data_IF_802630194786
#
_entry.id   IF_802630194786
#
_cell.length_a   1.000
_cell.length_b   1.000
_cell.length_c   1.000
_cell.angle_alpha   90.00
_cell.angle_beta   90.00
_cell.angle_gamma   90.00
#
_symmetry.space_group_name_H-M   'P 1'
#
loop_
_entity.id
_entity.type
_entity.pdbx_description
1 polymer ?
#
# COMPACT_ATOMS: atom_id res chain seq x y z
N UNK A 1 6.79 -32.79 -24.49
CA UNK A 1 5.62 -31.63 -24.61
C UNK A 1 6.39 -30.44 -25.41
N UNK A 2 5.66 -29.97 -26.31
CA UNK A 2 5.90 -28.60 -27.11
C UNK A 2 5.93 -27.84 -25.55
N UNK A 3 5.93 -26.43 -25.15
CA UNK A 3 5.62 -25.64 -24.31
C UNK A 3 4.52 -24.64 -24.98
N UNK A 4 3.84 -24.47 -23.99
CA UNK A 4 2.35 -23.59 -24.05
C UNK A 4 2.86 -22.37 -24.94
N UNK A 5 2.15 -21.38 -25.38
CA UNK A 5 2.63 -20.32 -26.38
C UNK A 5 2.65 -19.34 -25.01
N UNK A 6 3.94 -18.25 -24.93
CA UNK A 6 4.30 -17.71 -24.24
C UNK A 6 5.52 -17.93 -23.15
N UNK A 7 5.71 -18.86 -23.61
CA UNK A 7 6.92 -20.08 -22.40
C UNK A 7 8.15 -20.83 -23.61
N UNK A 8 8.99 -20.28 -23.03
CA UNK A 8 10.61 -21.14 -23.58
C UNK A 8 11.10 -22.60 -23.44
N UNK A 9 10.50 -22.95 -22.43
CA UNK A 9 10.77 -24.26 -21.93
C UNK A 9 9.50 -25.04 -21.17
N UNK A 10 9.23 -26.13 -21.05
CA UNK A 10 8.74 -26.61 -19.55
C UNK A 10 9.01 -26.83 -18.49
N UNK A 11 10.56 -26.01 -17.93
CA UNK A 11 10.62 -25.69 -16.76
C UNK A 11 10.53 -24.17 -16.73
N UNK A 12 9.95 -23.75 -17.39
CA UNK A 12 9.26 -22.52 -16.72
C UNK A 12 7.86 -22.31 -16.62
N UNK A 13 7.50 -23.47 -17.14
CA UNK A 13 5.67 -23.59 -17.22
C UNK A 13 5.81 -24.48 -15.66
N UNK A 14 6.38 -25.41 -15.27
CA UNK A 14 6.59 -25.94 -14.28
C UNK A 14 7.03 -24.67 -13.00
N UNK A 15 7.48 -24.12 -13.08
CA UNK A 15 8.13 -22.50 -12.54
C UNK A 15 6.87 -21.91 -12.37
N UNK A 16 6.21 -21.22 -13.15
CA UNK A 16 5.42 -20.32 -13.00
C UNK A 16 3.87 -21.03 -12.29
N UNK A 17 3.68 -22.25 -12.69
CA UNK A 17 2.45 -22.92 -11.96
C UNK A 17 2.81 -23.11 -10.30
N UNK A 18 3.94 -23.78 -10.27
CA UNK A 18 4.93 -23.69 -8.81
C UNK A 18 4.65 -22.28 -8.15
N UNK A 19 5.09 -21.43 -8.92
CA UNK A 19 4.36 -20.04 -8.27
C UNK A 19 3.05 -19.51 -7.50
N UNK A 20 2.37 -19.91 -8.60
CA UNK A 20 0.80 -19.94 -8.87
C UNK A 20 0.35 -20.51 -7.48
N UNK A 21 0.35 -22.02 -7.45
CA UNK A 21 0.23 -22.70 -6.18
C UNK A 21 0.48 -22.40 -4.84
N UNK A 22 1.89 -21.64 -4.75
CA UNK A 22 2.57 -20.59 -3.55
C UNK A 22 1.85 -19.99 -3.49
N UNK A 23 1.19 -18.88 -4.19
CA UNK A 23 0.43 -17.80 -4.15
C UNK A 23 -1.27 -17.54 -3.42
N UNK A 24 -1.68 -19.10 -4.54
CA UNK A 24 -2.80 -19.38 -3.60
C UNK A 24 -2.89 -20.47 -2.04
N UNK A 25 -1.58 -20.77 -1.90
CA UNK A 25 -1.23 -21.15 -0.24
C UNK A 25 -1.15 -19.91 0.45
N UNK A 26 -0.96 -19.10 0.14
CA UNK A 26 -0.14 -17.91 0.77
C UNK A 26 -1.87 -16.95 1.70
N UNK A 27 -2.84 -17.65 0.42
CA UNK A 27 -4.77 -16.38 0.84
C UNK A 27 -4.57 -18.23 1.94
N UNK A 28 -4.70 -18.71 2.49
CA UNK A 28 -5.24 -19.96 3.07
C UNK A 28 -5.54 -19.08 4.64
N UNK A 29 -4.37 -18.41 5.20
CA UNK A 29 -4.39 -17.86 6.51
C UNK A 29 -5.77 -16.80 6.58
N UNK A 30 -5.42 -16.19 5.55
CA UNK A 30 -6.79 -14.93 5.54
C UNK A 30 -8.41 -15.80 5.33
N UNK A 31 -8.52 -16.65 5.03
CA UNK A 31 -9.96 -17.54 4.60
C UNK A 31 -9.93 -18.47 5.92
N UNK A 32 -9.27 -18.86 6.60
CA UNK A 32 -9.28 -20.11 7.26
C UNK A 32 -9.03 -19.95 9.05
N UNK A 33 -7.98 -19.24 9.31
CA UNK A 33 -7.36 -19.14 10.77
C UNK A 33 -7.03 -17.66 11.10
N UNK A 34 -7.91 -17.25 12.04
CA UNK A 34 -7.47 -16.08 12.33
C UNK A 34 -6.76 -16.32 14.13
N UNK A 35 -7.06 -17.38 14.22
CA UNK A 35 -6.78 -17.91 15.80
C UNK A 35 -5.75 -18.40 16.27
N UNK A 36 -4.59 -18.46 15.34
CA UNK A 36 -2.92 -18.48 14.98
C UNK A 36 -2.30 -17.70 14.18
N UNK A 37 -2.22 -17.07 14.46
CA UNK A 37 -1.20 -15.61 14.32
C UNK A 37 -0.12 -16.06 13.86
N UNK A 38 0.72 -16.96 14.84
CA UNK A 38 1.90 -17.86 14.14
C UNK A 38 2.00 -18.21 12.92
N UNK A 39 1.24 -19.07 12.99
CA UNK A 39 0.90 -19.79 12.08
C UNK A 39 0.89 -19.50 10.57
N UNK A 40 -0.39 -18.53 10.93
CA UNK A 40 -0.49 -17.66 9.49
C UNK A 40 0.42 -17.00 8.88
N UNK A 41 1.34 -16.46 9.83
CA UNK A 41 2.37 -15.90 9.36
C UNK A 41 3.49 -16.21 8.72
N UNK A 42 3.74 -17.49 9.47
CA UNK A 42 5.15 -18.98 8.69
C UNK A 42 4.26 -18.96 7.33
N UNK A 43 2.69 -19.41 7.17
CA UNK A 43 2.94 -19.93 5.62
C UNK A 43 2.50 -19.06 4.62
N UNK A 44 2.27 -17.82 5.22
CA UNK A 44 2.11 -16.12 4.42
C UNK A 44 3.72 -16.24 4.02
N UNK A 45 4.66 -15.80 4.83
CA UNK A 45 6.07 -15.69 4.18
C UNK A 45 6.61 -16.78 3.79
N UNK A 46 6.47 -17.97 4.13
CA UNK A 46 7.13 -19.31 3.54
C UNK A 46 6.40 -19.28 2.17
N UNK A 47 5.15 -19.33 2.02
CA UNK A 47 4.65 -19.50 0.72
C UNK A 47 4.72 -18.80 -0.38
N UNK A 48 4.77 -16.90 0.10
CA UNK A 48 5.67 -15.90 -0.78
C UNK A 48 7.12 -16.39 -0.78
N UNK A 49 7.76 -16.32 -0.33
CA UNK A 49 9.13 -16.77 -0.30
C UNK A 49 9.52 -17.51 -1.61
N UNK A 50 8.80 -18.89 -1.52
CA UNK A 50 8.41 -20.23 -2.39
C UNK A 50 8.35 -19.43 -3.69
N UNK A 51 7.17 -19.02 -3.45
CA UNK A 51 6.62 -18.49 -5.32
C UNK A 51 7.50 -17.30 -5.47
N UNK A 52 8.13 -16.12 -4.99
CA UNK A 52 9.50 -15.80 -5.42
C UNK A 52 10.57 -15.96 -5.88
N UNK A 53 11.09 -17.45 -5.28
CA UNK A 53 12.28 -18.36 -6.18
C UNK A 53 11.76 -18.97 -7.21
N UNK A 54 10.11 -19.69 -7.54
CA UNK A 54 9.54 -20.13 -8.56
C UNK A 54 9.87 -19.25 -9.95
N UNK A 55 9.35 -17.95 -9.64
CA UNK A 55 9.64 -16.51 -10.38
C UNK A 55 10.92 -16.75 -10.94
N UNK A 56 11.95 -17.08 -10.08
CA UNK A 56 13.29 -16.34 -10.38
C UNK A 56 13.93 -17.65 -11.12
N UNK A 57 13.29 -18.58 -11.21
CA UNK A 57 13.68 -20.04 -11.48
C UNK A 57 13.20 -20.15 -12.83
N UNK A 58 11.71 -20.12 -12.90
CA UNK A 58 11.11 -19.41 -14.29
C UNK A 58 11.73 -18.66 -15.11
N UNK A 59 12.62 -17.42 -14.57
CA UNK A 59 13.11 -17.02 -15.84
C UNK A 59 14.55 -17.34 -16.12
N UNK A 60 15.12 -18.31 -15.99
CA UNK A 60 16.62 -18.76 -16.04
C UNK A 60 16.27 -19.54 -18.04
N UNK A 61 17.18 -19.01 -18.30
CA UNK A 61 18.70 -18.14 -17.84
C UNK A 61 18.98 -16.89 -18.24
N UNK A 62 17.95 -16.11 -18.09
CA UNK A 62 17.73 -14.67 -17.99
C UNK A 62 17.99 -14.05 -16.34
N UNK A 63 19.05 -14.47 -15.53
CA UNK A 63 18.54 -14.53 -14.31
C UNK A 63 19.20 -12.97 -13.85
N UNK A 64 18.53 -11.85 -14.89
CA UNK A 64 18.90 -10.70 -14.86
C UNK A 64 17.11 -10.08 -14.33
N UNK A 65 16.26 -10.37 -15.78
CA UNK A 65 14.71 -10.58 -15.30
C UNK A 65 14.20 -11.02 -14.08
N UNK A 66 15.05 -12.51 -13.86
CA UNK A 66 14.45 -13.11 -12.47
C UNK A 66 14.95 -11.89 -11.68
N UNK A 67 15.73 -11.72 -11.34
CA UNK A 67 16.12 -10.63 -10.01
C UNK A 67 15.31 -9.79 -9.96
N UNK A 68 15.41 -8.53 -10.90
CA UNK A 68 14.31 -7.39 -11.44
C UNK A 68 12.54 -7.86 -10.59
N UNK A 69 12.09 -9.25 -11.28
CA UNK A 69 11.00 -9.66 -11.19
C UNK A 69 10.92 -10.34 -9.54
N UNK A 70 11.59 -10.49 -9.14
CA UNK A 70 11.74 -10.95 -7.67
C UNK A 70 11.55 -9.60 -6.57
N UNK A 71 12.46 -8.80 -7.20
CA UNK A 71 12.63 -7.33 -6.59
C UNK A 71 10.69 -6.66 -6.78
N UNK A 72 10.45 -6.67 -7.58
CA UNK A 72 9.57 -5.73 -8.04
C UNK A 72 8.30 -6.61 -7.16
N UNK A 73 8.34 -8.07 -7.57
CA UNK A 73 7.16 -8.76 -6.53
C UNK A 73 7.57 -9.00 -5.24
N UNK A 74 8.76 -8.93 -4.67
CA UNK A 74 9.00 -8.73 -3.56
C UNK A 74 8.14 -7.78 -2.24
N UNK A 75 8.49 -5.96 -2.94
CA UNK A 75 8.36 -4.94 -2.69
C UNK A 75 6.45 -5.04 -2.92
N UNK A 76 6.09 -5.53 -3.87
CA UNK A 76 4.86 -5.97 -3.62
C UNK A 76 3.86 -6.67 -2.86
N UNK A 77 4.69 -7.81 -2.61
CA UNK A 77 4.31 -8.77 -1.17
C UNK A 77 4.23 -7.86 -0.18
N UNK A 78 5.65 -6.92 0.29
CA UNK A 78 5.66 -6.64 1.44
C UNK A 78 4.33 -5.13 1.76
N UNK A 79 4.27 -4.94 0.47
CA UNK A 79 3.31 -3.53 0.22
C UNK A 79 1.97 -4.32 0.75
N UNK A 80 1.63 -5.61 0.01
CA UNK A 80 0.74 -6.46 0.44
C UNK A 80 0.37 -6.40 1.50
N UNK A 81 1.71 -7.18 2.53
CA UNK A 81 1.34 -7.58 3.60
C UNK A 81 1.15 -6.50 4.99
N UNK A 82 1.27 -5.76 4.33
CA UNK A 82 1.79 -4.28 5.31
C UNK A 82 -0.07 -3.57 5.20
N UNK A 83 -0.28 -3.46 4.10
CA UNK A 83 -1.68 -2.85 3.70
C UNK A 83 -3.12 -3.91 4.58
N UNK A 84 -2.80 -4.98 4.23
CA UNK A 84 -4.11 -6.04 4.39
C UNK A 84 -3.42 -7.10 5.50
N UNK A 85 -2.60 -6.96 5.91
CA UNK A 85 -2.30 -7.87 7.11
C UNK A 85 -1.73 -8.30 8.32
N UNK A 86 -1.84 -8.47 9.32
CA UNK A 86 -1.02 -8.37 10.85
C UNK A 86 1.03 -9.12 10.89
N UNK A 87 0.97 -9.42 9.26
CA UNK A 87 1.94 -10.46 9.23
C UNK A 87 3.08 -9.74 8.89
N UNK A 88 3.43 -7.95 9.46
CA UNK A 88 4.67 -7.54 9.47
C UNK A 88 4.92 -7.54 10.87
N UNK A 89 5.83 -8.27 11.68
CA UNK A 89 6.22 -7.94 12.96
C UNK A 89 7.90 -7.43 12.97
N UNK A 90 8.15 -6.41 13.50
CA UNK A 90 9.27 -6.45 13.99
C UNK A 90 9.49 -6.15 15.32
N UNK A 91 11.13 -6.83 15.94
CA UNK A 91 11.38 -6.54 17.19
C UNK A 91 9.77 -6.65 18.18
N UNK A 92 8.86 -7.59 17.99
CA UNK A 92 7.81 -7.92 18.81
C UNK A 92 6.78 -7.18 18.60
N UNK A 93 6.58 -5.94 17.72
CA UNK A 93 5.61 -4.96 17.35
C UNK A 93 5.13 -5.51 15.78
N UNK A 94 4.06 -5.32 15.98
CA UNK A 94 3.15 -6.02 14.39
C UNK A 94 3.24 -4.31 13.74
N UNK A 95 3.26 -4.27 12.38
CA UNK A 95 3.85 -2.91 11.93
C UNK A 95 2.47 -3.34 10.55
N UNK A 96 1.18 -2.55 10.69
CA UNK A 96 0.30 -2.85 9.90
C UNK A 96 -0.46 -1.11 9.45
N UNK A 97 -0.66 -0.88 8.26
CA UNK A 97 -1.97 0.04 8.11
C UNK A 97 -3.14 -0.03 9.28
N UNK A 98 -4.17 -0.79 8.79
CA UNK A 98 -5.21 -0.78 9.61
C UNK A 98 -4.79 -1.16 10.74
N UNK A 99 -5.67 -0.70 12.13
CA UNK A 99 -5.81 -0.68 13.55
C UNK A 99 -5.87 -1.57 13.95
N UNK A 100 -7.14 -2.44 12.88
CA UNK A 100 -7.57 -3.99 13.79
C UNK A 100 -6.49 -5.21 13.36
N UNK A 101 -5.63 -4.71 12.77
CA UNK A 101 -4.42 -5.43 12.22
C UNK A 101 -3.34 -5.32 12.87
N UNK A 102 -3.28 -3.78 13.81
CA UNK A 102 -2.30 -3.71 14.63
C UNK A 102 -2.43 -4.34 16.23
N UNK A 103 -3.76 -4.28 16.29
CA UNK A 103 -4.14 -4.91 17.13
C UNK A 103 -4.45 -6.54 17.34
N UNK A 104 -4.11 -7.13 16.76
CA UNK A 104 -4.29 -8.28 16.72
C UNK A 104 -4.24 -9.51 17.50
N UNK A 105 -3.17 -9.28 18.33
CA UNK A 105 -1.94 -9.38 19.37
C UNK A 105 -2.46 -9.19 20.36
N UNK A 106 -3.32 -7.62 20.82
CA UNK A 106 -3.46 -6.87 22.06
C UNK A 106 -4.94 -8.30 22.67
N UNK A 107 -4.77 -8.36 23.81
CA UNK A 107 -5.90 -8.78 24.51
C UNK A 107 -6.32 -7.38 25.21
N UNK A 108 -7.81 -7.43 25.47
CA UNK A 108 -8.76 -6.77 25.84
C UNK A 108 -8.22 -5.71 27.72
N UNK A 109 -7.38 -6.87 28.24
CA UNK A 109 -7.39 -6.10 29.36
C UNK A 109 -5.77 -5.90 29.35
N UNK A 110 -5.08 -5.89 28.32
CA UNK A 110 -3.74 -4.71 27.71
C UNK A 110 -4.22 -4.06 27.21
N UNK A 111 -5.56 -3.16 26.65
CA UNK A 111 -5.97 -2.48 25.95
C UNK A 111 -6.43 -1.29 26.53
N UNK A 112 -4.97 -0.03 27.05
CA UNK A 112 -5.53 1.25 27.61
C UNK A 112 -6.66 1.78 27.41
N UNK A 113 -8.05 2.23 27.95
CA UNK A 113 -9.01 2.46 27.48
C UNK A 113 -8.44 4.01 27.47
N UNK A 114 -9.16 4.67 26.82
CA UNK A 114 -9.25 6.59 26.38
C UNK A 114 -7.50 6.92 25.77
N UNK A 115 -7.25 7.30 24.88
CA UNK A 115 -6.47 7.91 24.15
C UNK A 115 -6.76 7.77 22.70
N UNK A 116 -7.28 8.58 22.15
CA UNK A 116 -7.70 8.18 20.26
C UNK A 116 -6.22 8.61 19.62
N UNK A 117 -5.47 7.45 19.17
CA UNK A 117 -3.90 7.99 19.42
C UNK A 117 -3.45 8.38 17.47
N UNK A 118 -4.55 8.62 17.14
CA UNK A 118 -4.57 8.89 15.50
C UNK A 118 -5.13 10.12 14.93
N UNK A 119 -5.19 11.45 15.48
CA UNK A 119 -5.65 12.84 15.86
C UNK A 119 -6.10 13.01 14.02
N UNK A 120 -4.61 12.88 12.96
CA UNK A 120 -4.47 12.95 11.61
C UNK A 120 -4.79 11.03 11.17
N UNK A 121 -5.67 10.55 11.81
CA UNK A 121 -5.77 9.63 10.43
C UNK A 121 -6.90 9.61 8.86
N UNK A 122 -6.29 8.61 8.23
CA UNK A 122 -7.20 9.15 7.17
C UNK A 122 -8.11 7.59 7.54
N UNK A 123 -9.29 8.80 7.41
CA UNK A 123 -10.77 7.44 7.90
C UNK A 123 -10.56 6.91 8.97
N UNK A 124 -10.01 7.00 10.09
CA UNK A 124 -9.76 6.49 11.22
C UNK A 124 -9.01 5.09 10.94
N UNK A 125 -8.50 4.87 10.11
CA UNK A 125 -7.65 3.83 10.08
C UNK A 125 -6.01 3.69 9.67
N UNK A 126 -5.90 4.49 8.69
CA UNK A 126 -4.63 4.69 8.67
C UNK A 126 -4.09 5.76 9.15
N UNK A 127 -2.63 6.56 9.80
CA UNK A 127 -2.05 7.47 10.47
C UNK A 127 -1.62 8.04 8.83
N UNK A 128 -1.57 9.76 8.93
CA UNK A 128 -0.58 10.40 7.49
C UNK A 128 0.49 9.74 7.56
N UNK A 129 1.21 10.08 8.50
CA UNK A 129 2.75 9.08 7.96
C UNK A 129 2.69 8.06 7.14
N UNK A 130 2.12 6.81 7.99
CA UNK A 130 2.01 5.56 7.02
C UNK A 130 1.74 5.64 5.83
N UNK A 131 0.46 6.77 5.31
CA UNK A 131 -0.20 6.70 4.16
C UNK A 131 0.96 7.65 2.91
N UNK A 132 1.61 8.53 3.43
CA UNK A 132 2.69 8.89 2.81
C UNK A 132 3.52 8.30 2.60
N UNK A 133 4.15 7.41 3.47
CA UNK A 133 5.79 6.74 3.38
C UNK A 133 5.08 5.18 2.72
N UNK A 134 3.84 4.69 2.30
CA UNK A 134 3.00 3.95 1.29
C UNK A 134 3.00 4.24 0.32
N UNK A 135 2.83 5.90 -0.07
CA UNK A 135 2.71 6.57 -1.62
C UNK A 135 4.29 6.00 -2.51
N UNK A 136 5.30 6.72 -1.34
CA UNK A 136 6.53 6.63 -1.80
C UNK A 136 6.82 5.15 -2.31
N UNK A 137 6.54 4.40 -1.38
CA UNK A 137 6.90 3.31 -1.67
C UNK A 137 5.96 2.66 -2.91
N UNK A 138 4.47 2.77 -3.04
CA UNK A 138 3.89 2.41 -4.11
C UNK A 138 4.60 3.26 -5.48
N UNK A 139 4.70 4.29 -5.26
CA UNK A 139 5.58 5.12 -6.69
C UNK A 139 6.78 4.39 -7.40
N UNK A 140 7.71 4.01 -5.96
CA UNK A 140 8.35 3.16 -6.41
C UNK A 140 8.36 2.02 -7.28
N UNK A 141 7.68 1.27 -6.87
CA UNK A 141 7.36 0.18 -7.78
C UNK A 141 6.76 0.55 -8.80
N UNK A 142 5.50 1.88 -9.33
CA UNK A 142 5.14 1.99 -10.61
C UNK A 142 6.29 2.64 -11.25
N UNK A 143 7.16 3.19 -10.80
CA UNK A 143 8.24 4.13 -11.46
C UNK A 143 8.90 2.33 -12.06
N UNK A 144 9.70 1.20 -11.25
CA UNK A 144 10.01 0.63 -11.60
C UNK A 144 9.28 -0.57 -12.70
N UNK A 145 7.96 -0.86 -12.67
CA UNK A 145 7.27 -1.06 -13.45
C UNK A 145 7.20 -0.90 -14.99
N UNK A 146 6.84 0.71 -15.03
CA UNK A 146 6.83 1.82 -16.13
C UNK A 146 8.38 1.69 -16.92
N UNK A 147 9.53 1.74 -15.56
CA UNK A 147 11.06 1.82 -16.83
C UNK A 147 10.91 0.57 -17.10
N UNK A 148 10.74 -0.70 -16.42
CA UNK A 148 10.92 -2.09 -17.46
C UNK A 148 10.14 -2.11 -18.62
N UNK A 149 9.15 -1.56 -18.96
CA UNK A 149 8.11 -1.27 -20.29
C UNK A 149 8.97 -0.15 -21.11
N UNK A 150 9.41 0.42 -20.78
CA UNK A 150 10.16 1.60 -21.60
C UNK A 150 11.37 0.90 -21.55
N UNK A 151 12.36 0.05 -20.90
CA UNK A 151 13.38 -0.60 -21.36
C UNK A 151 12.82 -1.62 -22.42
N UNK A 152 12.23 -2.41 -22.39
CA UNK A 152 11.74 -3.37 -23.06
C UNK A 152 11.37 -3.42 -24.56
N UNK A 153 10.58 -2.35 -24.96
CA UNK A 153 9.73 -1.82 -25.58
C UNK A 153 8.42 -2.55 -26.24
N UNK A 154 7.90 -3.04 -25.27
CA UNK A 154 6.40 -3.58 -24.63
C UNK A 154 5.90 -3.52 -24.07
N UNK A 155 4.35 -2.70 -24.23
CA UNK A 155 3.54 -2.29 -23.62
C UNK A 155 2.66 -3.62 -23.11
N UNK A 156 3.23 -3.33 -21.63
CA UNK A 156 2.46 -4.13 -20.78
C UNK A 156 0.99 -3.87 -20.07
N UNK A 157 0.23 -4.68 -20.28
CA UNK A 157 -1.20 -3.59 -19.20
C UNK A 157 -0.33 -3.02 -17.91
N UNK A 158 0.30 -3.78 -17.34
CA UNK A 158 0.61 -3.99 -15.82
C UNK A 158 1.54 -2.34 -16.06
N UNK A 159 2.38 -1.33 -17.00
CA UNK A 159 2.76 -0.65 -17.22
C UNK A 159 1.31 0.37 -17.35
N UNK A 160 0.56 0.31 -17.72
CA UNK A 160 -0.29 1.06 -18.37
C UNK A 160 -1.17 1.06 -16.86
N UNK A 161 -1.41 0.45 -16.21
CA UNK A 161 -2.56 0.55 -15.19
C UNK A 161 -1.18 1.43 -14.07
N UNK A 162 -0.02 1.30 -14.23
CA UNK A 162 1.41 1.92 -13.21
C UNK A 162 0.87 3.32 -13.52
N UNK A 163 0.78 3.79 -14.75
CA UNK A 163 0.90 5.07 -15.21
C UNK A 163 -0.62 5.83 -14.96
N UNK A 164 -1.71 5.16 -15.00
CA UNK A 164 -2.72 5.78 -14.14
C UNK A 164 -2.37 6.05 -12.97
N UNK A 165 -2.12 4.87 -12.04
CA UNK A 165 -2.44 5.32 -10.90
C UNK A 165 -1.36 6.57 -10.80
N UNK A 166 -0.06 6.81 -11.26
CA UNK A 166 0.62 7.64 -11.15
C UNK A 166 0.10 9.21 -11.46
N UNK A 167 -0.71 9.24 -12.45
CA UNK A 167 -1.12 10.25 -12.64
C UNK A 167 -2.66 10.39 -12.13
N UNK A 168 -3.41 9.91 -11.98
CA UNK A 168 -5.08 10.37 -11.17
C UNK A 168 -4.67 10.21 -9.93
N UNK A 169 -3.97 9.51 -9.08
CA UNK A 169 -3.80 9.23 -7.35
C UNK A 169 -3.33 10.62 -6.95
N UNK A 170 -2.29 11.44 -7.50
CA UNK A 170 -2.00 12.52 -6.75
C UNK A 170 -3.22 13.88 -6.80
N UNK A 171 -3.87 13.79 -8.16
CA UNK A 171 -5.42 14.94 -8.56
C UNK A 171 -6.07 14.21 -7.11
N UNK A 172 -6.21 13.00 -7.14
CA UNK A 172 -6.90 13.10 -5.97
C UNK A 172 -7.19 12.83 -4.74
N UNK A 173 -5.56 12.65 -3.98
CA UNK A 173 -4.60 12.86 -3.08
C UNK A 173 -4.55 14.26 -2.56
N UNK A 174 -4.32 15.48 -3.61
CA UNK A 174 -4.63 16.64 -3.11
C UNK A 174 -6.27 17.08 -3.37
N UNK A 175 -7.33 16.36 -3.41
CA UNK A 175 -8.64 16.81 -3.47
C UNK A 175 -8.67 16.18 -2.48
N UNK A 176 -8.94 15.24 -1.57
CA UNK A 176 -8.87 14.84 -0.78
C UNK A 176 -8.44 15.51 0.18
N UNK A 177 -7.24 15.87 0.63
CA UNK A 177 -7.16 16.87 2.04
C UNK A 177 -7.50 18.16 1.96
N UNK A 178 -7.67 18.66 0.68
CA UNK A 178 -7.95 19.81 0.98
C UNK A 178 -9.43 19.74 1.12
N UNK A 179 -10.33 18.91 1.04
CA UNK A 179 -11.68 18.59 0.84
C UNK A 179 -11.90 18.10 2.43
N UNK A 180 -11.21 18.12 3.11
CA UNK A 180 -11.08 18.13 4.75
C UNK A 180 -10.83 19.08 5.57
N UNK A 181 -9.96 20.32 4.69
CA UNK A 181 -9.50 21.46 5.24
C UNK A 181 -8.37 21.30 5.75
N UNK A 182 -7.60 19.99 5.95
CA UNK A 182 -6.11 19.73 5.89
C UNK A 182 -4.81 20.54 5.00
N UNK A 183 -3.82 20.71 6.05
CA UNK A 183 -2.91 21.75 5.46
C UNK A 183 -2.45 20.89 3.99
N UNK A 184 -1.85 21.66 3.52
CA UNK A 184 -0.68 20.42 1.97
C UNK A 184 -0.20 19.72 2.68
N UNK A 185 -0.22 18.33 2.52
CA UNK A 185 0.33 17.26 2.46
C UNK A 185 0.29 16.63 4.05
N UNK A 186 -1.10 16.99 4.79
CA UNK A 186 -1.02 17.30 6.24
C UNK A 186 -0.22 17.54 7.51
N UNK A 187 0.71 18.38 6.87
CA UNK A 187 2.14 18.71 7.29
C UNK A 187 3.37 17.82 6.88
N UNK A 188 3.04 16.75 6.22
CA UNK A 188 4.00 15.78 5.90
C UNK A 188 5.04 16.19 4.45
N UNK A 189 5.47 17.73 4.46
CA UNK A 189 6.34 18.05 3.36
C UNK A 189 7.40 17.59 2.86
N UNK A 190 8.18 16.34 3.78
CA UNK A 190 9.59 16.03 3.58
C UNK A 190 8.93 14.61 2.69
N UNK A 191 7.69 14.15 2.87
CA UNK A 191 7.49 12.91 2.18
C UNK A 191 6.52 13.26 1.11
N UNK A 192 6.16 14.82 0.56
CA UNK A 192 5.86 15.24 -0.64
C UNK A 192 7.22 15.36 -1.51
N UNK A 193 7.79 16.16 -0.81
CA UNK A 193 9.53 16.89 -1.67
C UNK A 193 9.92 15.24 -1.95
N UNK A 194 10.11 14.27 -1.13
CA UNK A 194 10.39 12.85 -1.88
C UNK A 194 9.97 12.78 -3.43
N UNK A 195 8.25 12.10 -2.85
CA UNK A 195 7.60 12.09 -4.05
C UNK A 195 7.90 13.00 -5.27
N UNK A 196 7.95 14.01 -4.96
CA UNK A 196 8.07 15.35 -6.22
C UNK A 196 9.18 15.49 -6.83
N UNK A 197 10.68 14.86 -6.30
CA UNK A 197 11.82 14.39 -7.12
C UNK A 197 11.88 12.97 -7.11
N UNK A 198 11.53 12.21 -6.86
CA UNK A 198 10.93 10.68 -7.35
C UNK A 198 10.68 10.69 -8.55
N UNK A 199 9.38 11.93 -8.98
CA UNK A 199 8.30 11.53 -10.03
C UNK A 199 8.64 13.18 -11.23
N UNK A 200 10.08 13.44 -11.04
CA UNK A 200 10.51 14.53 -11.26
C UNK A 200 9.38 15.57 -12.03
N UNK A 201 9.02 15.93 -10.62
CA UNK A 201 7.61 17.37 -10.17
C UNK A 201 6.58 16.68 -10.78
N UNK A 202 6.20 16.08 -11.65
CA UNK A 202 4.73 15.16 -12.39
C UNK A 202 3.44 15.10 -11.04
N UNK A 203 3.95 14.78 -9.62
CA UNK A 203 2.93 14.55 -8.60
C UNK A 203 3.23 15.64 -7.64
N UNK A 204 3.70 16.54 -7.83
CA UNK A 204 2.90 18.48 -7.15
C UNK A 204 2.47 18.62 -8.55
N UNK A 205 2.72 18.77 -10.00
CA UNK A 205 2.25 19.15 -10.81
C UNK A 205 0.61 18.81 -10.58
N UNK A 206 0.26 17.13 -10.42
CA UNK A 206 -0.95 16.93 -10.39
C UNK A 206 -1.78 17.20 -8.91
N UNK A 207 -0.77 17.10 -7.91
CA UNK A 207 -1.26 16.90 -6.25
C UNK A 207 -2.26 18.72 -6.17
N UNK A 208 -1.02 19.67 -6.89
CA UNK A 208 -1.42 20.96 -6.36
C UNK A 208 -2.93 21.81 -7.18
N UNK A 209 -3.11 20.81 -8.15
CA UNK A 209 -4.80 21.12 -9.07
C UNK A 209 -5.60 20.74 -8.21
N UNK A 210 -5.57 18.96 -7.54
CA UNK A 210 -6.44 18.30 -6.92
C UNK A 210 -6.95 19.28 -5.59
N UNK A 211 -5.45 19.79 -4.98
CA UNK A 211 -5.93 20.58 -3.91
C UNK A 211 -6.40 21.78 -4.09
N UNK A 212 -6.43 22.57 -5.10
CA UNK A 212 -7.00 23.74 -5.14
C UNK A 212 -8.59 23.53 -5.42
N UNK A 213 -8.78 22.50 -6.51
CA UNK A 213 -10.30 22.06 -6.49
C UNK A 213 -10.91 21.63 -5.65
N UNK A 214 -10.16 20.92 -4.47
CA UNK A 214 -11.09 20.26 -3.17
C UNK A 214 -11.26 21.29 -2.28
N UNK A 215 -9.84 22.65 -2.00
CA UNK A 215 -10.56 23.89 -1.41
C UNK A 215 -11.79 24.83 -2.46
N UNK A 216 -11.68 24.90 -3.17
CA UNK A 216 -13.06 25.00 -4.00
C UNK A 216 -14.34 24.73 -4.02
N UNK A 217 -14.02 23.42 -4.02
CA UNK A 217 -15.71 22.52 -3.88
C UNK A 217 -15.16 21.08 -3.23
N UNK A 218 -15.38 21.50 -1.76
CA UNK A 218 -15.15 20.59 -0.73
C UNK A 218 -16.47 19.69 -0.96
N UNK A 219 -15.84 18.62 -1.04
CA UNK A 219 -17.08 17.76 -0.80
C UNK A 219 -17.84 17.09 0.61
N UNK A 220 -17.93 18.01 1.20
CA UNK A 220 -18.57 17.53 2.78
C UNK A 220 -19.64 18.56 2.96
N UNK A 221 -20.75 18.50 3.07
CA UNK A 221 -22.06 18.98 3.80
C UNK A 221 -21.26 19.03 5.05
N UNK A 222 -21.81 19.93 6.08
CA UNK A 222 -21.41 20.41 7.71
C UNK A 222 -22.17 19.47 8.82
N UNK A 223 -22.69 18.67 8.40
CA UNK A 223 -24.25 17.70 8.63
C UNK A 223 -23.03 15.93 8.76
N UNK A 224 -22.56 15.94 8.22
CA UNK A 224 -21.86 14.26 8.43
C UNK A 224 -21.46 13.58 9.58
N UNK A 225 -21.73 12.98 10.05
CA UNK A 225 -21.95 11.82 11.93
C UNK A 225 -19.72 12.06 11.73
N UNK A 226 -19.11 11.91 10.69
CA UNK A 226 -17.45 11.51 10.82
C UNK A 226 -17.30 13.68 11.06
N UNK A 227 -17.77 14.14 11.10
CA UNK A 227 -17.25 15.57 11.10
C UNK A 227 -17.49 15.55 12.81
N UNK A 228 -18.49 15.12 13.59
CA UNK A 228 -18.85 15.14 15.27
C UNK A 228 -18.01 14.48 15.77
N UNK A 229 -17.25 13.58 15.21
CA UNK A 229 -16.63 12.65 15.56
C UNK A 229 -14.81 12.75 15.96
N UNK A 230 -14.58 13.74 14.76
CA UNK A 230 -13.08 14.13 14.84
C UNK A 230 -13.01 15.08 15.96
N UNK A 231 -11.35 14.95 17.11
CA UNK A 231 -11.56 15.28 18.17
C UNK A 231 -11.23 16.56 17.76
N UNK A 232 -10.79 17.11 17.38
CA UNK A 232 -9.84 18.40 16.36
C UNK A 232 -11.04 19.66 16.93
N UNK A 233 -12.45 18.88 17.17
CA UNK A 233 -13.80 20.29 17.08
C UNK A 233 -14.02 20.28 18.52
N UNK A 234 -13.79 19.04 19.73
CA UNK A 234 -14.14 19.19 21.14
C UNK A 234 -13.46 20.57 21.47
N UNK A 235 -12.54 20.69 21.34
CA UNK A 235 -11.27 22.01 21.95
C UNK A 235 -12.52 23.48 21.02
N UNK A 236 -13.05 23.36 20.53
CA UNK A 236 -13.82 24.45 20.23
C UNK A 236 -15.52 24.45 21.26
N UNK A 237 -15.99 23.28 21.03
CA UNK A 237 -17.19 23.11 22.12
C UNK A 237 -16.93 23.66 23.81
N UNK A 238 -15.80 23.54 23.78
CA UNK A 238 -15.45 23.07 25.20
C UNK A 238 -15.72 24.80 25.83
N UNK A 239 -15.24 26.02 24.90
CA UNK A 239 -14.88 27.45 24.71
C UNK A 239 -16.42 28.47 24.65
N UNK A 240 -17.41 27.82 24.49
CA UNK A 240 -18.89 28.37 24.13
C UNK A 240 -20.25 27.74 25.26
N UNK A 241 -19.95 26.95 26.47
CA UNK A 241 -21.14 26.64 27.54
C UNK A 241 -21.00 28.02 28.22
N UNK A 242 -22.54 28.54 28.23
CA UNK A 242 -22.40 29.27 29.29
C UNK A 242 -22.68 29.09 30.60
#
# INVERSE_FOLDING_TARGET
MNPPAGFTSMDQVIAFVGAIVCLGISCIPNLADRNNLIRSRRIFWGANCAALAFVFLGMLPNWRYGLEAVLVFGLLLIFRAFTNTPYVKLRGKIYAVQRSNRLAETTPENSHPAHDPLPDSYTGSSTANQTWWMLIVGYLICMLVIYGDFVHHQMNIGAILATTICVYFPLFAGYWDASWNYPVARGHRLQLTILTIMTAGIFAALYFPGFYLGKRWPRRPKRSMEYRIHPRHWELDDGDLP
#
